data_IF_545016612903
#
_entry.id   IF_545016612903
#
_cell.length_a   1.000
_cell.length_b   1.000
_cell.length_c   1.000
_cell.angle_alpha   90.00
_cell.angle_beta   90.00
_cell.angle_gamma   90.00
#
_symmetry.space_group_name_H-M   'P 1'
#
loop_
_entity.id
_entity.type
_entity.pdbx_description
1 polymer ?
#
# COMPACT_ATOMS: atom_id res chain seq x y z
N UNK A 1 -13.94 -14.78 -46.36
CA UNK A 1 -12.41 -14.71 -45.18
C UNK A 1 -12.71 -14.64 -43.91
N UNK A 2 -12.58 -15.46 -42.99
CA UNK A 2 -13.09 -15.97 -41.80
C UNK A 2 -11.95 -15.39 -41.01
N UNK A 3 -12.28 -14.46 -40.13
CA UNK A 3 -11.15 -13.72 -39.18
C UNK A 3 -11.38 -15.16 -37.77
N UNK A 4 -9.65 -15.61 -38.20
CA UNK A 4 -9.42 -16.78 -36.86
C UNK A 4 -9.70 -16.02 -35.23
N UNK A 5 -10.35 -16.14 -34.10
CA UNK A 5 -10.66 -15.86 -33.51
C UNK A 5 -9.58 -16.09 -32.26
N UNK A 6 -8.32 -15.58 -32.30
CA UNK A 6 -7.44 -16.61 -31.53
C UNK A 6 -8.05 -16.11 -29.95
N UNK A 7 -8.59 -16.92 -29.09
CA UNK A 7 -8.97 -17.32 -27.48
C UNK A 7 -7.89 -18.01 -27.01
N UNK A 8 -6.95 -16.91 -26.74
CA UNK A 8 -5.78 -17.86 -25.52
C UNK A 8 -6.94 -17.62 -24.29
N UNK A 9 -7.33 -18.86 -24.06
CA UNK A 9 -7.54 -19.09 -22.67
C UNK A 9 -6.79 -19.37 -21.27
N UNK A 10 -6.32 -18.01 -20.80
CA UNK A 10 -5.87 -18.36 -18.96
C UNK A 10 -6.46 -19.38 -18.54
N UNK A 11 -5.85 -20.68 -18.37
CA UNK A 11 -6.42 -21.73 -17.85
C UNK A 11 -7.47 -21.42 -16.45
N UNK A 12 -8.31 -21.99 -16.24
CA UNK A 12 -9.19 -22.08 -15.27
C UNK A 12 -8.73 -23.18 -13.64
N UNK A 13 -8.00 -21.78 -12.75
CA UNK A 13 -7.82 -22.50 -11.57
C UNK A 13 -8.98 -21.55 -10.54
N UNK A 14 -9.32 -21.89 -9.62
CA UNK A 14 -10.16 -20.72 -8.63
C UNK A 14 -9.70 -20.17 -7.98
N UNK A 15 -8.57 -19.10 -8.40
CA UNK A 15 -8.14 -18.24 -7.93
C UNK A 15 -8.38 -16.97 -8.65
N UNK A 16 -8.70 -15.57 -8.05
CA UNK A 16 -9.01 -14.77 -8.92
C UNK A 16 -8.61 -14.19 -10.43
N UNK A 17 -9.25 -14.54 -11.60
CA UNK A 17 -8.91 -14.22 -12.88
C UNK A 17 -7.79 -13.29 -12.76
N UNK A 18 -6.89 -13.63 -13.71
CA UNK A 18 -5.52 -12.62 -14.00
C UNK A 18 -6.12 -11.43 -14.50
N UNK A 19 -5.23 -10.50 -14.20
CA UNK A 19 -6.01 -8.95 -15.43
C UNK A 19 -5.56 -8.88 -16.32
N UNK A 20 -5.57 -8.20 -17.56
CA UNK A 20 -5.24 -8.23 -18.88
C UNK A 20 -4.45 -6.62 -18.78
N UNK A 21 -3.28 -6.51 -19.00
CA UNK A 21 -2.79 -5.59 -19.28
C UNK A 21 -2.44 -5.02 -20.40
N UNK A 22 -2.78 -4.50 -21.35
CA UNK A 22 -2.49 -4.23 -22.81
C UNK A 22 -0.97 -3.14 -22.78
N UNK A 23 0.29 -3.82 -23.55
CA UNK A 23 1.58 -3.10 -23.96
C UNK A 23 1.33 -2.12 -24.91
N UNK A 24 1.95 -1.22 -25.56
CA UNK A 24 1.38 -0.27 -26.78
C UNK A 24 2.10 -1.28 -28.05
N UNK A 25 2.24 -2.51 -28.10
CA UNK A 25 2.27 -3.34 -28.93
C UNK A 25 0.99 -4.08 -29.20
N UNK A 26 0.13 -4.08 -28.20
CA UNK A 26 -1.19 -4.84 -28.10
C UNK A 26 -0.71 -6.37 -27.94
N UNK A 27 0.17 -6.35 -26.71
CA UNK A 27 0.61 -7.29 -26.17
C UNK A 27 -0.05 -7.85 -24.96
N UNK A 28 -0.80 -8.62 -24.69
CA UNK A 28 -1.19 -9.14 -22.88
C UNK A 28 -0.29 -9.32 -22.59
N UNK A 29 0.46 -8.57 -21.76
CA UNK A 29 1.19 -9.13 -20.63
C UNK A 29 0.44 -9.20 -18.90
N UNK A 30 0.39 -10.57 -18.92
CA UNK A 30 -0.26 -10.59 -17.73
C UNK A 30 0.78 -11.13 -16.62
N UNK A 31 1.67 -9.78 -16.22
CA UNK A 31 2.51 -10.13 -15.05
C UNK A 31 1.52 -9.24 -14.14
N UNK A 32 0.93 -10.53 -13.04
CA UNK A 32 0.14 -11.00 -12.00
C UNK A 32 1.57 -11.45 -11.17
N UNK A 33 1.77 -10.04 -10.34
CA UNK A 33 2.68 -10.75 -8.73
C UNK A 33 2.12 -12.44 -9.00
N UNK A 34 3.09 -13.45 -8.99
CA UNK A 34 2.94 -14.72 -8.67
C UNK A 34 1.63 -15.32 -7.42
N UNK A 35 1.83 -14.11 -6.40
CA UNK A 35 1.16 -14.51 -5.36
C UNK A 35 1.08 -13.56 -4.45
N UNK A 36 -0.31 -12.96 -4.15
CA UNK A 36 -0.41 -11.99 -3.03
C UNK A 36 -0.27 -13.36 -1.67
N UNK A 37 0.22 -12.89 -0.33
CA UNK A 37 0.21 -13.80 0.75
C UNK A 37 0.38 -12.96 2.12
N UNK A 38 -0.35 -13.71 3.01
CA UNK A 38 -0.55 -13.11 4.78
C UNK A 38 1.16 -12.60 4.93
N UNK A 39 1.05 -11.95 5.46
CA UNK A 39 2.18 -11.24 5.87
C UNK A 39 3.18 -11.85 6.59
N UNK A 40 3.00 -12.54 7.32
CA UNK A 40 3.76 -13.74 7.42
C UNK A 40 4.18 -15.02 6.88
N UNK A 41 4.05 -14.58 5.47
CA UNK A 41 4.39 -15.83 4.62
C UNK A 41 5.76 -14.72 3.13
N UNK A 42 5.08 -13.79 3.92
CA UNK A 42 6.33 -12.45 2.74
C UNK A 42 7.79 -12.87 3.14
N UNK A 43 8.72 -13.13 1.93
CA UNK A 43 10.14 -13.06 1.61
C UNK A 43 10.22 -11.44 1.76
N UNK A 44 10.74 -11.07 2.54
CA UNK A 44 12.15 -9.53 2.66
C UNK A 44 13.40 -9.86 2.57
N UNK A 45 13.93 -9.08 1.79
CA UNK A 45 15.20 -9.19 1.05
C UNK A 45 15.90 -7.72 1.49
N UNK A 46 16.77 -7.94 1.92
CA UNK A 46 18.08 -6.98 2.66
C UNK A 46 18.59 -6.76 3.53
N UNK A 47 20.19 -6.29 3.47
CA UNK A 47 21.09 -6.14 4.47
C UNK A 47 20.45 -5.27 5.79
N UNK A 48 19.54 -5.72 6.64
CA UNK A 48 19.03 -5.00 7.43
C UNK A 48 19.83 -5.74 8.54
N UNK A 49 19.94 -4.07 9.92
CA UNK A 49 20.15 -4.76 10.89
C UNK A 49 19.32 -4.81 11.98
N UNK A 50 19.39 -5.02 13.02
CA UNK A 50 18.65 -5.85 14.27
C UNK A 50 17.40 -4.88 14.55
N UNK A 51 17.55 -3.35 14.49
CA UNK A 51 16.52 -2.67 14.38
C UNK A 51 15.59 -2.23 13.83
N UNK A 52 16.18 -2.62 12.19
CA UNK A 52 15.78 -2.61 11.25
C UNK A 52 14.54 -3.57 11.40
N UNK A 53 14.86 -4.95 11.45
CA UNK A 53 14.18 -6.39 11.22
C UNK A 53 12.98 -6.12 11.91
N UNK A 54 13.47 -5.53 13.29
CA UNK A 54 12.29 -5.42 14.28
C UNK A 54 11.19 -4.65 13.67
N UNK A 55 11.91 -3.57 12.90
CA UNK A 55 10.71 -2.46 12.41
C UNK A 55 9.76 -2.99 11.30
N UNK A 56 10.78 -4.14 10.44
CA UNK A 56 10.06 -4.99 9.38
C UNK A 56 8.80 -5.81 10.18
N UNK A 57 9.20 -6.30 11.03
CA UNK A 57 8.44 -7.53 11.66
C UNK A 57 7.41 -6.95 12.52
N UNK A 58 7.38 -5.37 12.74
CA UNK A 58 6.47 -4.71 13.45
C UNK A 58 5.42 -4.41 12.42
N UNK A 59 5.93 -3.85 11.02
CA UNK A 59 5.05 -3.44 10.25
C UNK A 59 4.07 -4.58 9.79
N UNK A 60 4.80 -5.73 8.98
CA UNK A 60 4.41 -7.16 8.69
C UNK A 60 2.78 -7.66 9.86
N UNK A 61 3.26 -7.36 11.10
CA UNK A 61 2.40 -8.31 12.30
C UNK A 61 1.23 -6.87 12.45
N UNK A 62 1.20 -5.70 11.58
CA UNK A 62 0.37 -4.94 11.62
C UNK A 62 -0.96 -5.48 9.97
N UNK A 63 0.05 -5.38 9.11
CA UNK A 63 -0.51 -5.89 8.01
C UNK A 63 -1.32 -7.25 8.08
N UNK A 64 -0.69 -8.46 8.85
CA UNK A 64 -1.69 -9.51 9.37
C UNK A 64 -2.40 -9.36 10.00
N UNK A 65 -2.57 -7.94 11.32
CA UNK A 65 -3.38 -8.29 12.16
C UNK A 65 -5.04 -7.82 11.81
N UNK A 66 -4.79 -7.33 10.37
CA UNK A 66 -5.92 -6.81 9.77
C UNK A 66 -6.24 -7.61 8.02
N UNK A 67 -5.27 -8.74 8.40
CA UNK A 67 -6.01 -10.23 6.81
C UNK A 67 -5.35 -9.00 5.91
N UNK A 68 -4.47 -8.17 5.94
CA UNK A 68 -4.17 -7.29 4.43
C UNK A 68 -3.09 -8.33 3.80
N UNK A 69 -3.20 -9.06 2.50
CA UNK A 69 -2.15 -9.87 2.16
C UNK A 69 -1.27 -8.63 1.13
N UNK A 70 -0.15 -9.24 1.14
CA UNK A 70 1.51 -8.66 0.61
C UNK A 70 2.14 -9.21 -0.19
N UNK A 71 2.32 -8.28 -1.52
CA UNK A 71 3.56 -9.71 -2.33
C UNK A 71 4.33 -10.73 -1.57
N UNK A 72 4.42 -11.78 -2.36
CA UNK A 72 4.70 -12.92 -1.60
C UNK A 72 6.52 -12.38 -1.48
N UNK A 73 7.18 -11.72 -1.96
CA UNK A 73 8.35 -11.21 -2.18
C UNK A 73 8.72 -9.67 -2.22
N UNK A 74 9.34 -9.20 -1.47
CA UNK A 74 9.86 -7.57 -1.90
C UNK A 74 11.35 -7.13 -1.75
N UNK A 75 12.10 -6.26 -1.93
CA UNK A 75 13.34 -5.59 -1.36
C UNK A 75 13.12 -4.70 -0.57
N UNK A 76 13.46 -4.70 0.56
CA UNK A 76 13.85 -3.35 1.75
C UNK A 76 14.81 -2.96 1.29
N UNK A 77 15.16 -1.60 1.81
CA UNK A 77 16.22 -0.72 1.98
C UNK A 77 16.23 0.24 2.89
N UNK A 78 16.95 0.61 4.22
CA UNK A 78 16.98 1.70 4.45
C UNK A 78 18.20 2.76 4.05
N UNK A 79 17.81 4.34 3.76
CA UNK A 79 19.00 4.86 3.33
C UNK A 79 18.69 6.27 4.20
N UNK A 80 19.94 6.38 4.89
CA UNK A 80 20.33 7.46 5.84
C UNK A 80 19.75 8.88 5.14
N UNK A 81 19.68 8.98 3.88
CA UNK A 81 19.74 10.27 3.25
C UNK A 81 18.72 9.65 2.18
N UNK A 82 17.73 11.26 1.87
CA UNK A 82 16.72 11.48 0.89
C UNK A 82 17.24 11.34 -0.16
N UNK A 83 18.09 10.49 -0.79
CA UNK A 83 18.84 10.82 -1.95
C UNK A 83 17.81 9.40 -2.63
N UNK A 84 18.60 8.15 -2.41
CA UNK A 84 17.57 7.21 -3.34
C UNK A 84 16.18 7.44 -3.18
N UNK A 85 15.17 8.30 -2.53
CA UNK A 85 14.10 8.44 -3.06
C UNK A 85 13.90 9.79 -3.11
N UNK A 86 14.35 10.27 -3.92
CA UNK A 86 14.46 11.51 -4.68
C UNK A 86 14.09 12.55 -4.49
N UNK A 87 14.58 12.91 -2.74
CA UNK A 87 13.83 13.67 -1.74
C UNK A 87 12.86 13.61 -0.95
N UNK A 88 11.92 12.29 -0.89
CA UNK A 88 11.16 11.98 -0.23
C UNK A 88 12.07 11.37 0.97
N UNK A 89 10.90 10.94 1.94
CA UNK A 89 11.29 9.60 3.25
C UNK A 89 10.86 8.65 2.67
N UNK A 90 10.27 8.47 2.19
CA UNK A 90 10.38 6.77 1.36
C UNK A 90 9.93 6.75 0.07
N UNK A 91 9.96 5.71 -0.58
CA UNK A 91 9.68 5.14 -2.13
C UNK A 91 9.44 3.55 -2.00
N UNK A 92 7.83 3.49 -2.73
CA UNK A 92 7.79 1.78 -3.23
C UNK A 92 7.82 2.47 -4.67
N UNK A 93 8.21 1.27 -5.45
CA UNK A 93 8.41 0.81 -6.55
C UNK A 93 8.26 -0.52 -7.02
N UNK A 94 7.56 -0.43 -8.12
CA UNK A 94 6.19 -2.01 -8.33
C UNK A 94 6.74 -1.68 -9.56
N UNK A 95 7.52 -2.65 -10.39
CA UNK A 95 7.50 -2.69 -12.14
C UNK A 95 6.62 -4.55 -11.98
N UNK A 96 6.38 -4.78 -13.39
CA UNK A 96 5.97 -5.67 -13.70
C UNK A 96 6.90 -6.71 -13.54
N UNK A 97 7.99 -6.45 -14.08
CA UNK A 97 8.85 -7.56 -14.15
C UNK A 97 10.39 -7.68 -13.18
N UNK A 98 10.15 -6.78 -12.33
CA UNK A 98 11.12 -6.93 -11.29
C UNK A 98 10.65 -7.39 -9.79
N UNK A 99 10.99 -7.39 -8.80
CA UNK A 99 10.83 -7.85 -7.28
C UNK A 99 10.27 -6.29 -7.12
N UNK A 100 9.53 -5.96 -6.54
CA UNK A 100 8.84 -5.15 -5.55
C UNK A 100 9.98 -4.03 -5.14
N UNK A 101 10.33 -2.80 -5.02
CA UNK A 101 10.93 -2.25 -3.80
C UNK A 101 10.70 -1.31 -2.91
N UNK A 102 10.59 -1.56 -1.95
CA UNK A 102 10.60 -0.57 -0.91
C UNK A 102 11.55 0.23 0.22
N UNK A 103 12.02 1.42 -0.02
CA UNK A 103 13.51 2.18 0.68
C UNK A 103 12.57 2.97 1.35
N UNK A 104 12.81 2.98 2.53
CA UNK A 104 12.52 4.11 3.83
C UNK A 104 14.04 4.90 4.04
N UNK A 105 13.75 5.82 3.62
CA UNK A 105 15.02 7.44 2.81
C UNK A 105 14.70 8.54 4.07
N UNK A 106 14.97 8.35 5.30
CA UNK A 106 14.71 8.97 6.59
C UNK A 106 15.89 9.10 7.58
N UNK A 107 16.68 9.85 7.49
CA UNK A 107 17.93 9.52 8.54
C UNK A 107 17.09 9.51 9.65
N UNK A 108 17.49 8.51 10.61
CA UNK A 108 17.98 8.43 12.17
C UNK A 108 17.85 9.62 12.86
N UNK A 109 16.16 10.29 12.91
CA UNK A 109 16.48 11.69 14.04
C UNK A 109 16.24 10.86 15.43
N UNK A 110 17.28 11.42 16.20
CA UNK A 110 16.81 11.24 17.53
C UNK A 110 15.76 11.93 18.46
N UNK A 111 15.00 12.28 17.46
CA UNK A 111 13.62 13.27 18.18
C UNK A 111 12.64 11.85 17.87
N UNK A 112 12.17 10.70 18.97
CA UNK A 112 11.44 10.31 19.39
C UNK A 112 9.50 10.58 19.39
N UNK A 113 9.55 11.93 18.90
CA UNK A 113 8.50 12.50 19.01
C UNK A 113 7.99 12.38 17.29
N UNK A 114 9.09 12.13 16.10
CA UNK A 114 8.86 11.78 15.09
C UNK A 114 9.41 10.27 14.56
N UNK A 115 8.28 9.88 14.91
CA UNK A 115 7.91 8.64 14.78
C UNK A 115 8.06 8.09 12.92
N UNK A 116 8.66 9.14 11.93
CA UNK A 116 8.50 8.90 10.73
C UNK A 116 8.85 7.58 10.20
N UNK A 117 10.08 7.16 10.69
CA UNK A 117 10.48 5.69 9.53
C UNK A 117 9.50 4.42 10.29
N UNK A 118 8.52 4.42 11.27
CA UNK A 118 7.44 3.55 11.55
C UNK A 118 6.16 3.71 10.64
N UNK A 119 5.52 4.92 10.03
CA UNK A 119 4.56 5.45 9.64
C UNK A 119 5.56 5.51 7.72
N UNK A 120 6.29 6.02 7.63
CA UNK A 120 6.76 5.92 6.24
C UNK A 120 7.17 4.33 5.96
N UNK A 121 7.26 3.23 6.48
CA UNK A 121 7.18 2.02 5.97
C UNK A 121 6.04 1.28 6.30
N UNK A 122 4.77 1.79 6.70
CA UNK A 122 3.51 1.70 7.01
C UNK A 122 2.77 2.22 5.47
N UNK A 123 2.97 3.33 4.95
CA UNK A 123 3.15 4.03 4.06
C UNK A 123 3.53 3.20 2.37
N UNK A 124 5.12 3.19 2.35
CA UNK A 124 5.29 2.35 1.44
C UNK A 124 4.95 0.99 1.62
N UNK A 125 4.58 0.41 2.60
CA UNK A 125 4.26 -1.44 2.82
C UNK A 125 2.62 -0.94 2.20
N UNK A 126 1.79 -0.10 2.62
CA UNK A 126 0.23 0.21 1.94
C UNK A 126 0.39 0.10 0.21
N UNK A 127 1.56 0.81 -0.34
CA UNK A 127 1.72 1.04 -1.76
C UNK A 127 2.03 -0.14 -2.26
N UNK A 128 2.52 -1.20 -1.68
CA UNK A 128 2.51 -3.03 -1.97
C UNK A 128 1.22 -3.97 -2.15
N UNK A 129 0.34 -3.41 -1.43
CA UNK A 129 -0.68 -4.19 -0.91
C UNK A 129 -1.68 -3.34 -2.08
N UNK A 130 -1.62 -2.25 -2.17
CA UNK A 130 -2.71 -1.48 -3.40
C UNK A 130 -2.11 -1.50 -4.38
N UNK A 131 -0.58 -2.10 -4.98
CA UNK A 131 -0.38 -2.21 -6.33
C UNK A 131 -0.63 -3.65 -7.13
N UNK A 132 -0.85 -4.38 -6.00
CA UNK A 132 -1.48 -6.01 -5.96
C UNK A 132 -3.18 -5.94 -6.65
N UNK A 133 -3.79 -4.76 -6.48
CA UNK A 133 -5.18 -4.67 -7.39
C UNK A 133 -5.13 -4.06 -8.86
N UNK A 134 -3.56 -3.94 -9.29
CA UNK A 134 -3.13 -3.56 -10.25
C UNK A 134 -4.11 -2.50 -10.80
N UNK A 135 -3.78 -2.15 -12.45
CA UNK A 135 -4.12 -0.94 -13.13
C UNK A 135 -6.09 -1.88 -13.52
N UNK A 136 -6.79 -2.79 -12.43
CA UNK A 136 -7.49 -3.56 -12.47
C UNK A 136 -8.82 -2.91 -11.89
N UNK A 137 -9.55 -3.75 -11.98
CA UNK A 137 -11.08 -3.21 -11.21
C UNK A 137 -10.95 -2.38 -9.84
N UNK A 138 -10.28 -2.81 -9.38
CA UNK A 138 -10.21 -2.47 -7.54
C UNK A 138 -9.63 -1.04 -7.59
N UNK A 139 -8.80 -0.69 -8.47
CA UNK A 139 -8.17 0.88 -8.38
C UNK A 139 -9.54 1.89 -8.76
N UNK A 140 -10.58 2.06 -9.13
CA UNK A 140 -11.19 3.27 -9.29
C UNK A 140 -12.52 3.43 -8.53
N UNK A 141 -12.46 1.96 -7.42
CA UNK A 141 -13.18 1.80 -6.47
C UNK A 141 -12.31 2.65 -5.21
N UNK A 142 -11.31 1.99 -5.13
CA UNK A 142 -10.44 2.85 -3.90
C UNK A 142 -10.27 4.21 -3.82
N UNK A 143 -9.64 4.54 -5.35
CA UNK A 143 -9.12 5.89 -5.28
C UNK A 143 -11.18 6.80 -5.42
N UNK A 144 -12.26 6.20 -5.51
CA UNK A 144 -13.53 6.92 -5.03
C UNK A 144 -13.56 6.88 -4.08
N UNK A 145 -13.36 5.77 -3.32
CA UNK A 145 -13.29 5.99 -1.73
C UNK A 145 -12.55 7.24 -0.93
N UNK A 146 -11.25 6.83 -1.41
CA UNK A 146 -10.23 8.08 -0.43
C UNK A 146 -10.77 9.59 -1.45
N UNK A 147 -11.03 9.58 -2.82
CA UNK A 147 -10.88 10.23 -3.59
C UNK A 147 -9.86 11.10 -3.43
N UNK A 148 -9.93 11.69 -4.90
CA UNK A 148 -8.45 12.71 -5.00
C UNK A 148 -8.50 12.78 -6.56
N UNK A 149 -7.04 13.51 -7.08
CA UNK A 149 -6.88 13.29 -8.75
C UNK A 149 -6.11 12.02 -8.91
N UNK A 150 -5.89 12.25 -10.47
CA UNK A 150 -4.73 11.66 -10.85
C UNK A 150 -2.94 11.50 -9.96
N UNK A 151 -2.39 10.61 -10.02
CA UNK A 151 -1.35 10.48 -9.19
C UNK A 151 0.32 10.77 -9.92
N UNK A 152 -0.43 11.88 -10.84
CA UNK A 152 1.20 12.70 -11.11
C UNK A 152 1.66 13.46 -10.39
N UNK A 153 2.32 13.20 -10.64
CA UNK A 153 3.81 14.34 -9.41
C UNK A 153 3.68 16.25 -9.67
N UNK A 154 2.97 16.30 -10.69
CA UNK A 154 2.85 17.87 -10.79
C UNK A 154 1.17 17.93 -9.74
N UNK A 155 0.45 16.86 -9.51
CA UNK A 155 -0.36 17.09 -8.14
C UNK A 155 -0.38 17.60 -7.20
N UNK A 156 -0.37 18.11 -6.48
CA UNK A 156 -0.28 18.20 -4.61
C UNK A 156 -0.36 17.12 -4.78
N UNK A 157 0.64 16.33 -3.54
CA UNK A 157 0.70 15.79 -2.57
C UNK A 157 -0.66 15.39 -1.87
N UNK A 158 -1.72 15.70 -1.08
CA UNK A 158 -2.51 15.66 -0.56
C UNK A 158 -4.00 15.51 -1.46
N UNK A 159 -3.91 15.74 -3.27
CA UNK A 159 -4.73 15.61 -4.30
C UNK A 159 -4.63 14.14 -4.78
N UNK A 160 -3.35 13.29 -4.47
CA UNK A 160 -3.39 12.37 -5.54
C UNK A 160 -3.83 11.41 -4.79
N UNK A 161 -4.53 10.41 -5.59
CA UNK A 161 -5.22 9.34 -5.10
C UNK A 161 -4.18 8.38 -4.35
N UNK A 162 -3.35 7.96 -4.62
CA UNK A 162 -2.26 6.51 -4.61
C UNK A 162 -1.95 7.22 -3.47
N UNK A 163 -1.70 7.75 -3.24
CA UNK A 163 -1.02 8.83 -1.82
C UNK A 163 -1.99 8.33 -0.70
N UNK A 164 -2.81 9.01 -1.21
CA UNK A 164 -4.58 9.24 0.13
C UNK A 164 -4.83 7.71 0.29
N UNK A 165 -4.75 6.65 -0.50
CA UNK A 165 -4.93 5.19 -0.27
C UNK A 165 -3.98 4.94 1.39
N UNK A 166 -2.58 5.00 0.72
CA UNK A 166 -1.46 4.87 1.14
C UNK A 166 -1.35 5.63 2.83
N UNK A 167 -1.71 6.85 2.86
CA UNK A 167 -2.14 7.75 3.75
C UNK A 167 -3.12 7.02 5.30
N UNK A 168 -3.89 6.28 4.50
CA UNK A 168 -5.34 5.61 4.64
C UNK A 168 -5.06 4.48 5.55
N UNK A 169 -4.57 3.79 4.82
CA UNK A 169 -4.13 3.11 5.48
C UNK A 169 -2.84 2.46 5.94
N UNK A 170 -1.56 3.27 6.22
CA UNK A 170 -0.83 3.26 7.07
C UNK A 170 -1.28 4.05 8.43
N UNK A 171 -2.52 5.39 8.21
CA UNK A 171 -3.40 5.67 9.42
C UNK A 171 -4.14 4.39 10.06
N UNK A 172 -4.79 3.83 9.57
CA UNK A 172 -6.17 2.84 9.92
C UNK A 172 -4.58 1.40 10.61
N UNK A 173 -3.76 1.31 10.35
CA UNK A 173 -2.88 0.15 11.10
C UNK A 173 -1.76 0.83 12.02
N UNK A 174 -1.79 2.19 12.03
CA UNK A 174 -0.82 2.94 12.83
C UNK A 174 -0.98 2.33 14.41
N UNK A 175 -0.46 2.23 15.44
CA UNK A 175 -0.22 1.61 16.87
C UNK A 175 -0.30 3.20 17.60
N UNK A 176 -0.18 4.37 17.03
CA UNK A 176 -0.53 5.89 17.48
C UNK A 176 -1.05 6.22 16.63
N UNK A 177 -1.29 7.86 17.78
CA UNK A 177 -2.53 8.49 17.56
C UNK A 177 -1.80 9.24 16.40
N UNK A 178 -2.13 9.33 15.08
CA UNK A 178 -1.35 9.60 13.99
C UNK A 178 -2.04 10.68 13.39
N UNK A 179 -1.89 11.73 12.55
CA UNK A 179 -2.59 12.76 11.28
C UNK A 179 -2.34 12.44 10.53
N UNK A 180 -2.53 12.11 9.19
CA UNK A 180 -2.16 12.44 8.43
C UNK A 180 -1.61 13.31 7.72
N UNK A 181 -0.69 13.31 7.04
CA UNK A 181 0.13 14.28 6.09
C UNK A 181 -1.32 15.25 5.14
N UNK A 182 -1.76 14.90 4.99
CA UNK A 182 -3.43 14.94 4.06
C UNK A 182 -4.23 15.84 4.75
N UNK A 183 -3.82 16.46 5.78
CA UNK A 183 -4.47 17.80 6.43
C UNK A 183 -5.52 17.07 7.59
N UNK A 184 -6.23 18.40 8.19
CA UNK A 184 -7.03 17.64 8.88
C UNK A 184 -8.31 17.18 8.43
N UNK A 185 -8.29 15.84 8.14
CA UNK A 185 -9.29 15.06 7.69
C UNK A 185 -10.30 14.89 8.92
N UNK A 186 -11.32 14.61 8.85
CA UNK A 186 -12.45 14.28 10.50
C UNK A 186 -11.52 12.93 10.32
N UNK A 187 -11.68 12.64 11.59
CA UNK A 187 -11.36 11.00 12.05
C UNK A 187 -12.15 9.98 11.83
N UNK A 188 -13.14 10.68 12.05
CA UNK A 188 -14.50 9.29 11.31
C UNK A 188 -14.73 9.28 9.66
N UNK A 189 -13.90 9.94 9.08
CA UNK A 189 -13.73 9.67 7.75
C UNK A 189 -12.73 8.79 7.18
N UNK A 190 -11.55 9.41 7.88
CA UNK A 190 -9.86 8.12 7.94
C UNK A 190 -10.65 6.89 8.61
N UNK A 191 -11.59 6.85 9.35
CA UNK A 191 -12.30 5.64 10.41
C UNK A 191 -12.74 4.70 8.80
N UNK A 192 -14.08 5.47 8.05
CA UNK A 192 -14.89 4.74 7.30
C UNK A 192 -13.99 4.80 5.73
N UNK A 193 -13.20 5.29 5.42
CA UNK A 193 -12.27 5.33 4.68
C UNK A 193 -11.49 4.12 4.36
N UNK A 194 -11.17 3.33 5.76
CA UNK A 194 -9.89 2.16 5.79
C UNK A 194 -11.11 1.22 5.94
N UNK A 195 -11.89 1.33 6.51
CA UNK A 195 -13.14 -0.01 6.61
C UNK A 195 -13.49 -0.13 5.32
N UNK A 196 -13.85 0.93 4.57
CA UNK A 196 -14.44 1.34 3.08
C UNK A 196 -13.65 0.39 2.15
N UNK A 197 -12.22 0.51 2.25
CA UNK A 197 -10.90 -0.35 1.24
C UNK A 197 -10.61 -1.32 2.27
N UNK A 198 -10.50 -1.57 3.46
CA UNK A 198 -9.90 -3.23 3.57
C UNK A 198 -10.95 -4.25 4.34
N UNK A 199 -12.58 -3.85 4.20
CA UNK A 199 -12.81 -4.55 5.08
C UNK A 199 -13.01 -4.29 6.53
N UNK A 200 -11.92 -4.07 7.37
CA UNK A 200 -11.70 -4.07 8.64
C UNK A 200 -11.56 -2.85 9.31
N UNK A 201 -11.83 -2.48 10.67
CA UNK A 201 -11.85 -1.92 11.32
C UNK A 201 -10.52 -1.58 11.55
N UNK A 202 -10.10 -0.10 11.64
CA UNK A 202 -8.52 0.20 12.01
C UNK A 202 -7.81 -0.57 13.44
N UNK A 203 -6.89 -0.65 13.53
CA UNK A 203 -6.10 -1.27 14.81
C UNK A 203 -6.27 0.07 15.87
N UNK A 204 -6.22 -0.27 16.97
CA UNK A 204 -5.86 0.73 18.29
C UNK A 204 -4.50 1.00 18.25
N UNK A 205 -4.17 2.19 19.30
CA UNK A 205 -5.03 3.10 19.45
C UNK A 205 -5.70 4.20 18.56
N UNK A 206 -7.16 4.25 19.19
CA UNK A 206 -8.03 5.33 17.77
C UNK A 206 -8.10 6.23 18.52
N UNK A 207 -8.34 7.72 18.49
CA UNK A 207 -8.72 8.87 19.27
C UNK A 207 -10.21 8.26 19.68
N UNK A 208 -11.03 7.96 20.48
CA UNK A 208 -12.22 7.74 20.55
C UNK A 208 -13.22 8.91 19.60
N UNK A 209 -12.95 9.49 19.04
CA UNK A 209 -13.69 10.51 19.00
C UNK A 209 -13.69 10.58 16.93
N UNK A 210 -12.62 8.97 16.89
CA UNK A 210 -12.15 8.95 15.44
C UNK A 210 -13.23 7.99 15.19
N UNK A 211 -13.96 7.19 16.10
CA UNK A 211 -14.78 6.11 16.08
C UNK A 211 -16.32 6.35 15.66
N UNK A 212 -16.87 5.96 14.97
CA UNK A 212 -18.06 6.62 14.55
C UNK A 212 -19.21 5.92 15.71
N UNK A 213 -20.25 6.88 16.13
CA UNK A 213 -21.45 6.31 16.96
C UNK A 213 -21.76 5.45 16.89
N UNK A 214 -21.90 4.09 17.31
CA UNK A 214 -22.60 3.15 16.96
C UNK A 214 -24.20 3.56 16.78
N UNK A 215 -24.83 3.38 15.91
CA UNK A 215 -26.31 3.85 15.90
C UNK A 215 -26.60 2.68 16.69
N UNK A 216 -27.15 2.61 17.83
CA UNK A 216 -27.97 1.66 19.00
C UNK A 216 -29.09 1.15 18.73
N UNK A 217 -29.17 0.20 17.55
CA UNK A 217 -30.76 -0.58 17.06
C UNK A 217 -31.09 -1.33 17.94
#
# INVERSE_FOLDING_TARGET
MAALAFLVACGASDVPRPLLTQDVRGEINCAVYDEFVPADQVTVHGDLSESERALVDWALGRFLEVELDLPGQFDLSFDPTRAACFGAVGRCRINPDDIPEVTVCEPDELDPTKYHRKLTLLHEMAHLWHGGFGDGDGWPEASAIVGGMDNDQEVPWPERSEERVADTISWGLSDQLYRPARGTQPCDVLYRQFEELTGFAPLPPIDPKCVPESDES
#
